data_IF_765021929259
#
_entry.id   IF_765021929259
#
_cell.length_a   1.000
_cell.length_b   1.000
_cell.length_c   1.000
_cell.angle_alpha   90.00
_cell.angle_beta   90.00
_cell.angle_gamma   90.00
#
_symmetry.space_group_name_H-M   'P 1'
#
loop_
_entity.id
_entity.type
_entity.pdbx_description
1 polymer ?
#
# COMPACT_ATOMS: atom_id res chain seq x y z
N UNK A 1 -15.18 0.07 0.58
CA UNK A 1 -14.09 -0.27 -0.70
C UNK A 1 -14.18 -1.21 -1.11
N UNK A 2 -13.80 -1.15 -2.34
CA UNK A 2 -13.82 -2.42 -3.69
C UNK A 2 -13.08 -3.50 -2.98
N UNK A 3 -12.06 -3.17 -2.85
CA UNK A 3 -11.16 -4.41 -1.93
C UNK A 3 -11.89 -5.65 -1.13
N UNK A 4 -12.19 -5.02 -0.01
CA UNK A 4 -13.46 -5.72 0.97
C UNK A 4 -14.52 -6.57 0.43
N UNK A 5 -15.30 -5.79 -0.84
CA UNK A 5 -16.70 -6.26 -1.43
C UNK A 5 -15.72 -7.52 -2.01
N UNK A 6 -14.62 -7.67 -2.97
CA UNK A 6 -13.77 -8.96 -3.59
C UNK A 6 -13.84 -9.99 -2.91
N UNK A 7 -13.48 -10.20 -1.83
CA UNK A 7 -13.15 -11.42 -0.89
C UNK A 7 -11.63 -10.84 -0.04
N UNK A 8 -10.98 -9.07 -0.26
CA UNK A 8 -9.77 -9.14 0.02
C UNK A 8 -10.54 -8.41 1.70
N UNK A 9 -9.08 -8.41 2.54
CA UNK A 9 -9.80 -7.27 3.64
C UNK A 9 -8.53 -7.16 3.86
N UNK A 10 -8.45 -5.70 4.69
CA UNK A 10 -6.91 -4.99 5.04
C UNK A 10 -6.51 -5.38 6.55
N UNK A 11 -5.71 -6.21 6.27
CA UNK A 11 -4.92 -6.69 7.93
C UNK A 11 -4.43 -5.95 8.50
N UNK A 12 -3.59 -4.13 8.08
CA UNK A 12 -3.44 -3.33 8.84
C UNK A 12 -2.87 -2.41 7.36
N UNK A 13 -2.87 -1.30 8.45
CA UNK A 13 -2.06 0.02 7.94
C UNK A 13 -0.86 0.60 8.79
N UNK A 14 -0.08 0.79 8.00
CA UNK A 14 1.39 1.51 7.97
C UNK A 14 1.83 2.99 7.45
N UNK A 15 1.87 3.73 8.85
CA UNK A 15 2.75 4.99 8.07
C UNK A 15 4.26 5.58 8.35
N UNK A 16 5.45 6.17 8.30
CA UNK A 16 6.36 6.45 8.74
C UNK A 16 5.99 7.79 9.79
N UNK A 17 4.48 8.38 9.03
CA UNK A 17 4.68 9.84 9.59
C UNK A 17 4.31 9.64 11.04
N UNK A 18 5.10 10.44 12.32
CA UNK A 18 4.65 10.32 13.32
C UNK A 18 2.96 10.66 13.92
N UNK A 19 3.07 11.90 12.74
CA UNK A 19 1.57 12.61 13.01
C UNK A 19 0.73 11.58 12.79
N UNK A 20 0.50 10.73 11.87
CA UNK A 20 -0.30 10.00 11.17
C UNK A 20 -0.70 8.86 11.93
N UNK A 21 0.83 7.67 12.32
CA UNK A 21 0.66 6.75 13.55
C UNK A 21 -0.23 7.13 14.77
N UNK A 22 -1.03 6.12 14.78
CA UNK A 22 -1.97 6.45 15.85
C UNK A 22 -3.37 6.68 15.53
N UNK A 23 -3.44 7.17 14.28
CA UNK A 23 -5.02 7.39 13.85
C UNK A 23 -5.28 6.60 13.57
N UNK A 24 -6.94 6.81 13.27
CA UNK A 24 -7.36 5.55 12.42
C UNK A 24 -8.09 5.62 11.09
N UNK A 25 -8.17 4.87 10.47
CA UNK A 25 -8.61 4.97 8.82
C UNK A 25 -9.18 3.27 8.65
N UNK A 26 -10.69 3.67 8.47
CA UNK A 26 -11.33 2.19 8.07
C UNK A 26 -11.35 1.21 8.47
N UNK A 27 -11.33 1.89 10.21
CA UNK A 27 -11.66 1.07 11.16
C UNK A 27 -9.84 0.39 11.94
N UNK A 28 -8.98 1.00 11.22
CA UNK A 28 -7.38 0.15 11.51
C UNK A 28 -6.51 1.44 12.15
N UNK A 29 -5.99 1.12 13.41
CA UNK A 29 -5.27 2.08 13.91
C UNK A 29 -3.93 2.01 12.90
N UNK A 30 -3.69 3.54 12.19
CA UNK A 30 -2.20 3.41 11.71
C UNK A 30 -0.79 2.74 12.45
N UNK A 31 -0.03 2.15 12.27
CA UNK A 31 0.83 1.58 12.33
C UNK A 31 2.05 1.75 12.39
N UNK A 32 3.44 2.16 13.20
CA UNK A 32 4.30 2.37 12.95
C UNK A 32 5.08 1.42 11.26
N UNK A 33 6.09 1.59 10.74
CA UNK A 33 6.23 0.82 9.75
C UNK A 33 6.88 -0.41 10.00
N UNK A 34 7.77 0.08 11.32
CA UNK A 34 8.44 -0.79 12.04
C UNK A 34 7.67 -2.26 12.40
N UNK A 35 6.38 -2.26 12.41
CA UNK A 35 5.75 -2.75 12.88
C UNK A 35 5.15 -4.14 11.94
N UNK A 36 5.77 -3.54 10.81
CA UNK A 36 5.28 -4.42 9.82
C UNK A 36 5.48 -5.67 8.80
N UNK A 37 7.36 -5.86 9.53
CA UNK A 37 7.82 -7.32 9.65
C UNK A 37 7.00 -8.77 10.51
N UNK A 38 6.46 -8.02 12.12
CA UNK A 38 5.97 -8.97 12.75
C UNK A 38 4.45 -9.23 12.42
N UNK A 39 3.49 -8.00 11.43
CA UNK A 39 2.42 -8.17 10.84
C UNK A 39 2.44 -9.02 9.87
N UNK A 40 3.74 -9.32 9.18
CA UNK A 40 3.40 -9.88 7.93
C UNK A 40 4.03 -11.11 8.21
N UNK A 41 5.10 -11.75 9.64
CA UNK A 41 5.15 -13.27 9.97
C UNK A 41 3.92 -13.59 10.67
N UNK A 42 3.43 -13.13 10.86
CA UNK A 42 1.90 -13.45 11.70
C UNK A 42 0.85 -13.86 10.41
N UNK A 43 1.21 -14.29 9.33
CA UNK A 43 0.51 -14.41 8.24
C UNK A 43 -0.58 -13.58 8.10
N UNK A 44 -0.30 -12.21 8.53
CA UNK A 44 -1.76 -11.17 8.58
C UNK A 44 -1.75 -10.48 6.90
N UNK A 45 -0.81 -11.12 5.79
CA UNK A 45 -0.77 -10.10 4.43
C UNK A 45 -0.58 -11.05 3.21
N UNK A 46 -0.70 -11.15 2.25
CA UNK A 46 -0.46 -11.53 1.42
C UNK A 46 -0.31 -10.79 -0.03
N UNK A 47 -0.66 -9.22 0.20
CA UNK A 47 -0.42 -8.21 -1.21
C UNK A 47 0.16 -7.02 -0.30
N UNK A 48 1.50 -6.38 -0.75
CA UNK A 48 1.68 -5.07 -0.24
C UNK A 48 0.62 -3.76 -0.74
N UNK A 49 0.57 -2.59 -0.60
CA UNK A 49 -0.32 -1.44 -1.43
C UNK A 49 0.56 -0.56 -0.68
N UNK A 50 1.46 0.09 -1.84
CA UNK A 50 2.06 1.73 -1.63
C UNK A 50 1.51 3.02 -2.11
N UNK A 51 0.81 3.40 -0.72
CA UNK A 51 -0.23 4.78 -1.45
C UNK A 51 1.05 5.62 -0.52
N UNK A 52 1.77 6.15 -0.72
CA UNK A 52 2.75 7.12 -0.18
C UNK A 52 3.30 8.11 -1.45
N UNK A 53 3.85 9.36 -0.88
CA UNK A 53 4.28 9.86 -1.73
C UNK A 53 5.61 9.32 -2.47
N UNK A 54 6.05 9.80 -3.37
CA UNK A 54 6.86 9.66 -4.71
C UNK A 54 8.29 9.38 -4.40
N UNK A 55 8.72 10.42 -3.07
CA UNK A 55 9.84 10.28 -2.10
C UNK A 55 9.98 9.11 -1.34
N UNK A 56 8.90 8.52 -1.19
CA UNK A 56 8.86 7.15 -0.20
C UNK A 56 8.58 6.03 -0.64
N UNK A 57 8.51 5.77 -1.96
CA UNK A 57 8.03 4.37 -2.42
C UNK A 57 8.56 3.50 -2.40
N UNK A 58 9.99 4.07 -2.90
CA UNK A 58 11.08 2.69 -2.86
C UNK A 58 11.52 2.35 -1.43
N UNK A 59 11.45 3.21 -0.37
CA UNK A 59 11.76 2.78 1.02
C UNK A 59 10.84 2.00 1.56
N UNK A 60 9.17 2.36 1.19
CA UNK A 60 7.50 1.68 1.42
C UNK A 60 7.78 0.10 0.55
N UNK A 61 8.83 0.00 -0.71
CA UNK A 61 9.02 -0.98 -1.16
C UNK A 61 9.86 -2.32 -0.65
N UNK A 62 10.82 -1.40 -0.21
CA UNK A 62 12.14 -2.35 0.52
C UNK A 62 11.88 -2.64 1.40
N UNK A 63 10.99 -2.16 2.58
CA UNK A 63 10.27 -3.07 4.01
C UNK A 63 9.22 -3.95 3.92
N UNK A 64 8.06 -3.71 2.81
CA UNK A 64 7.76 -4.83 2.32
C UNK A 64 8.37 -5.79 2.10
N UNK A 65 9.30 -5.75 1.16
CA UNK A 65 9.96 -7.01 0.61
C UNK A 65 11.01 -7.78 1.89
N UNK A 66 11.44 -6.84 2.03
CA UNK A 66 12.10 -7.52 3.93
C UNK A 66 11.16 -7.95 4.95
N UNK A 67 9.55 -7.87 4.76
CA UNK A 67 8.82 -8.77 5.55
C UNK A 67 8.08 -9.29 4.93
N UNK A 68 8.82 -10.09 3.38
CA UNK A 68 8.35 -11.14 3.02
C UNK A 68 7.53 -11.19 1.68
N UNK A 69 7.18 -9.88 1.62
CA UNK A 69 5.78 -9.59 0.74
C UNK A 69 6.70 -10.22 -0.88
N UNK A 70 5.22 -10.62 -1.15
CA UNK A 70 5.74 -10.75 -2.82
C UNK A 70 5.64 -10.33 -3.79
N UNK A 71 4.07 -9.83 -3.58
CA UNK A 71 3.08 -9.22 -4.46
C UNK A 71 2.77 -7.35 -4.37
N UNK A 72 3.21 -6.72 -4.80
CA UNK A 72 3.40 -5.24 -4.71
C UNK A 72 2.22 -4.72 -5.19
N UNK A 73 1.37 -3.62 -5.03
CA UNK A 73 0.28 -3.21 -6.10
C UNK A 73 0.92 -1.43 -5.71
N UNK A 74 1.56 -0.80 -6.55
CA UNK A 74 1.89 0.46 -6.63
C UNK A 74 1.31 1.62 -6.85
N UNK A 75 0.69 2.50 -5.80
CA UNK A 75 -0.29 3.79 -6.52
C UNK A 75 0.58 4.85 -6.66
N UNK A 76 1.86 5.00 -6.11
CA UNK A 76 2.86 5.85 -5.72
C UNK A 76 3.46 6.14 -7.78
N UNK A 77 3.40 7.45 -7.93
CA UNK A 77 3.91 7.70 -9.22
C UNK A 77 5.30 7.65 -9.64
N UNK A 78 5.93 6.94 -9.01
CA UNK A 78 7.23 6.52 -9.75
C UNK A 78 7.64 4.77 -9.68
N UNK A 79 8.68 4.34 -10.35
CA UNK A 79 8.64 2.95 -10.12
C UNK A 79 9.24 2.91 -9.18
N UNK A 80 9.57 1.16 -9.16
CA UNK A 80 9.87 0.57 -7.64
C UNK A 80 10.94 -0.28 -8.09
N UNK A 81 12.19 -0.39 -7.57
CA UNK A 81 12.95 -1.70 -7.52
C UNK A 81 12.52 -2.80 -6.62
N UNK A 82 12.66 -4.13 -7.05
CA UNK A 82 12.45 -4.70 -6.37
C UNK A 82 13.57 -5.99 -6.60
N UNK A 83 13.34 -6.96 -6.12
CA UNK A 83 14.33 -8.39 -6.32
C UNK A 83 13.92 -9.42 -7.28
N UNK A 84 14.41 -10.02 -7.97
CA UNK A 84 13.25 -11.06 -8.54
C UNK A 84 12.59 -12.05 -7.89
N UNK A 85 11.69 -12.77 -8.17
CA UNK A 85 10.63 -13.12 -7.67
C UNK A 85 9.50 -12.14 -6.99
N UNK A 86 9.63 -10.94 -6.78
CA UNK A 86 8.66 -10.12 -6.12
C UNK A 86 8.18 -9.53 -7.39
N UNK A 87 6.49 -9.32 -7.44
CA UNK A 87 5.98 -8.36 -8.50
C UNK A 87 5.36 -7.48 -7.63
N UNK A 88 5.34 -6.54 -9.01
CA UNK A 88 4.86 -5.46 -8.67
C UNK A 88 4.32 -4.82 -10.01
N UNK A 89 2.67 -4.02 -9.96
CA UNK A 89 1.68 -3.75 -10.71
C UNK A 89 1.16 -2.30 -10.14
N UNK A 90 2.30 -1.66 -11.16
CA UNK A 90 1.67 0.32 -11.04
C UNK A 90 0.39 0.45 -11.37
N UNK A 91 0.07 1.01 -10.47
CA UNK A 91 -1.44 1.67 -10.98
C UNK A 91 -1.66 3.14 -11.04
N UNK A 92 -1.70 3.66 -12.12
CA UNK A 92 -1.95 5.26 -12.36
C UNK A 92 -3.04 5.97 -11.79
N UNK A 93 -3.13 6.33 -10.47
CA UNK A 93 -4.35 7.07 -10.25
C UNK A 93 -4.63 8.60 -10.42
N UNK A 94 -3.92 9.33 -11.47
CA UNK A 94 -4.37 9.95 -12.15
C UNK A 94 -4.78 9.86 -13.40
N UNK A 95 -4.36 8.75 -13.82
CA UNK A 95 -5.39 8.57 -15.37
C UNK A 95 -6.76 8.07 -14.85
N UNK A 96 -6.49 7.22 -13.67
CA UNK A 96 -7.93 6.77 -13.05
C UNK A 96 -9.18 7.66 -12.51
N UNK A 97 -8.29 8.80 -11.85
CA UNK A 97 -8.99 9.77 -11.44
C UNK A 97 -9.48 10.69 -12.60
N UNK A 98 -8.82 10.72 -13.90
CA UNK A 98 -9.74 11.49 -15.02
C UNK A 98 -10.39 10.77 -15.65
N UNK A 99 -10.37 9.54 -15.79
CA UNK A 99 -11.94 9.11 -16.12
C UNK A 99 -12.99 9.03 -15.44
N UNK A 100 -12.83 8.88 -14.08
CA UNK A 100 -13.95 9.13 -13.35
C UNK A 100 -14.40 10.65 -13.42
N UNK A 101 -13.52 11.49 -13.23
CA UNK A 101 -13.77 12.86 -13.26
C UNK A 101 -14.93 13.09 -14.54
N UNK A 102 -14.14 12.37 -15.89
CA UNK A 102 -15.18 12.70 -17.43
C UNK A 102 -15.84 12.02 -17.20
N UNK A 103 -16.61 10.99 -16.81
CA UNK A 103 -17.95 10.66 -16.35
C UNK A 103 -18.80 10.99 -15.22
N UNK A 104 -18.25 11.86 -14.57
CA UNK A 104 -19.30 12.67 -13.53
C UNK A 104 -20.10 13.69 -14.26
N UNK A 105 -21.24 13.82 -13.77
CA UNK A 105 -22.11 15.08 -14.34
C UNK A 105 -21.55 15.78 -13.03
N UNK A 106 -21.18 16.86 -13.84
CA UNK A 106 -21.14 18.28 -12.75
C UNK A 106 -22.44 19.86 -12.37
#
# INVERSE_FOLDING_TARGET
PGFVGRGFSVAAVFDTDPAIVGTRTDGHVVQPIDRLEAVVAEGGAAIGVIAVPATDAQNAADALVRAGIKSILNFAPVLVDVPAGVQVRRVDLATELQVLAYYQPT
#
